data_IF_545010543385
#
_entry.id   IF_545010543385
#
_cell.length_a   1.000
_cell.length_b   1.000
_cell.length_c   1.000
_cell.angle_alpha   90.00
_cell.angle_beta   90.00
_cell.angle_gamma   90.00
#
_symmetry.space_group_name_H-M   'P 1'
#
loop_
_entity.id
_entity.type
_entity.pdbx_description
1 polymer ?
#
# COMPACT_ATOMS: atom_id res chain seq x y z
N UNK A 1 -10.73 16.87 -3.68
CA UNK A 1 -9.89 15.33 -3.84
C UNK A 1 -10.52 14.47 -3.43
N UNK A 2 -11.30 13.71 -3.87
CA UNK A 2 -12.05 12.28 -3.24
C UNK A 2 -11.70 10.73 -3.03
N UNK A 3 -11.51 10.64 -2.06
CA UNK A 3 -10.89 9.42 -1.51
C UNK A 3 -11.54 8.26 -1.83
N UNK A 4 -10.27 7.09 -2.69
CA UNK A 4 -11.26 6.12 -3.70
C UNK A 4 -11.11 5.13 -2.29
N UNK A 5 -12.42 4.26 -2.87
CA UNK A 5 -13.27 3.46 -1.72
C UNK A 5 -12.96 2.24 -1.45
N UNK A 6 -11.80 1.55 -0.93
CA UNK A 6 -11.09 0.63 -0.50
C UNK A 6 -12.55 -0.62 -0.40
N UNK A 7 -12.14 -2.15 -1.22
CA UNK A 7 -12.85 -3.14 -1.39
C UNK A 7 -12.34 -3.94 -0.75
N UNK A 8 -11.04 -3.94 -0.22
CA UNK A 8 -10.70 -5.34 0.94
C UNK A 8 -9.84 -5.78 -0.51
N UNK A 9 -8.61 -4.92 -1.28
CA UNK A 9 -7.70 -5.40 -2.47
C UNK A 9 -6.40 -4.83 -2.37
N UNK A 10 -6.84 -3.36 -2.08
CA UNK A 10 -5.11 -2.77 -1.95
C UNK A 10 -4.77 -2.68 -0.22
N UNK A 11 -3.42 -2.34 -0.29
CA UNK A 11 -2.69 -1.85 0.69
C UNK A 11 -3.79 -1.33 1.74
N UNK A 12 -4.14 -2.06 3.08
CA UNK A 12 -4.71 -1.41 3.91
C UNK A 12 -4.36 -0.09 4.75
N UNK A 13 -3.20 -0.28 5.06
CA UNK A 13 -1.99 1.04 5.44
C UNK A 13 -1.87 2.45 5.22
N UNK A 14 -2.29 1.97 3.64
CA UNK A 14 -2.03 3.01 2.21
C UNK A 14 -3.96 3.54 2.25
N UNK A 15 -4.47 2.72 2.66
CA UNK A 15 -5.86 3.46 2.31
C UNK A 15 -6.47 4.32 3.69
N UNK A 16 -5.83 3.75 4.86
CA UNK A 16 -5.96 4.30 6.02
C UNK A 16 -4.74 5.90 6.46
N UNK A 17 -3.92 5.74 5.88
CA UNK A 17 -3.09 6.97 5.86
C UNK A 17 -3.58 7.92 4.80
N UNK A 18 -4.07 7.45 3.69
CA UNK A 18 -5.13 8.66 2.73
C UNK A 18 -6.03 9.19 3.79
N UNK A 19 -7.09 8.41 4.30
CA UNK A 19 -8.05 8.47 5.01
C UNK A 19 -7.99 9.30 6.33
N UNK A 20 -6.96 9.08 6.89
CA UNK A 20 -6.92 9.58 8.26
C UNK A 20 -5.58 11.42 7.95
N UNK A 21 -5.18 11.51 6.74
CA UNK A 21 -4.81 12.90 5.56
C UNK A 21 -5.75 13.45 5.65
N UNK A 22 -7.00 12.99 5.05
CA UNK A 22 -7.89 13.69 4.44
C UNK A 22 -8.64 14.05 5.58
N UNK A 23 -9.02 13.31 7.02
CA UNK A 23 -10.19 13.68 8.36
C UNK A 23 -9.55 14.60 8.37
N UNK A 24 -8.36 14.43 8.92
CA UNK A 24 -7.55 15.68 9.78
C UNK A 24 -8.08 17.10 8.94
N UNK A 25 -8.46 17.43 8.19
CA UNK A 25 -8.14 18.63 7.92
C UNK A 25 -9.56 18.96 8.31
N UNK A 26 -10.61 18.02 8.75
CA UNK A 26 -11.70 18.44 9.50
C UNK A 26 -11.94 18.43 10.90
N UNK A 27 -11.10 17.49 11.09
CA UNK A 27 -11.44 16.89 12.78
C UNK A 27 -10.45 15.86 12.70
N UNK A 28 -10.24 16.16 14.36
CA UNK A 28 -8.86 15.04 15.07
C UNK A 28 -10.03 14.37 15.91
N UNK A 29 -11.26 14.31 16.40
CA UNK A 29 -12.30 13.70 16.93
C UNK A 29 -12.12 12.26 16.55
N UNK A 30 -11.96 11.59 17.21
CA UNK A 30 -12.05 9.59 16.92
C UNK A 30 -13.08 9.11 16.98
N UNK A 31 -14.47 9.40 17.96
CA UNK A 31 -15.55 9.06 17.70
C UNK A 31 -16.12 9.75 16.39
N UNK A 32 -15.85 11.03 16.17
CA UNK A 32 -16.58 11.38 14.28
C UNK A 32 -15.44 10.39 13.36
N UNK A 33 -14.16 10.06 13.82
CA UNK A 33 -13.65 9.50 12.72
C UNK A 33 -14.02 7.80 12.56
N UNK A 34 -14.12 7.56 13.26
CA UNK A 34 -15.36 6.22 13.82
C UNK A 34 -16.31 6.29 12.84
N UNK A 35 -17.10 6.96 13.10
CA UNK A 35 -18.57 7.32 12.39
C UNK A 35 -18.49 7.52 10.60
N UNK A 36 -17.59 8.67 10.21
CA UNK A 36 -17.08 8.81 9.06
C UNK A 36 -16.40 7.60 8.35
N UNK A 37 -15.57 6.59 9.10
CA UNK A 37 -14.89 5.79 8.19
C UNK A 37 -15.21 4.98 7.03
N UNK A 38 -16.51 4.31 7.49
CA UNK A 38 -17.43 3.12 6.68
C UNK A 38 -17.88 4.16 5.48
N UNK A 39 -17.74 5.20 5.28
CA UNK A 39 -17.92 6.23 3.64
C UNK A 39 -17.00 5.97 2.85
N UNK A 40 -15.56 5.61 3.06
CA UNK A 40 -14.11 5.37 2.77
C UNK A 40 -14.30 3.73 2.42
N UNK A 41 -15.53 3.00 2.52
CA UNK A 41 -15.03 1.69 2.21
C UNK A 41 -16.22 1.35 1.12
N UNK A 42 -16.29 0.40 0.64
CA UNK A 42 -17.23 -0.66 -0.30
C UNK A 42 -16.78 -2.28 0.05
N UNK A 43 -18.25 -2.63 -0.73
CA UNK A 43 -18.13 -4.13 -0.87
C UNK A 43 -17.79 -4.63 0.38
N UNK A 44 -16.71 -6.03 0.09
CA UNK A 44 -16.30 -7.10 1.63
C UNK A 44 -15.80 -5.95 2.94
N UNK A 45 -15.24 -5.13 2.46
CA UNK A 45 -14.67 -4.05 3.53
C UNK A 45 -15.59 -3.67 4.43
N UNK A 46 -16.53 -2.55 3.79
CA UNK A 46 -18.13 -2.28 4.39
C UNK A 46 -19.08 -3.01 4.73
N UNK A 47 -18.73 -4.53 4.70
CA UNK A 47 -19.92 -5.58 5.02
C UNK A 47 -18.79 -6.08 6.59
N UNK A 48 -17.80 -6.07 6.54
CA UNK A 48 -17.21 -5.99 7.57
C UNK A 48 -17.22 -5.30 8.47
N UNK A 49 -17.39 -3.90 8.40
CA UNK A 49 -17.28 -3.03 9.36
C UNK A 49 -19.01 -3.40 9.86
N UNK A 50 -19.61 -3.21 9.00
CA UNK A 50 -21.35 -3.28 9.50
C UNK A 50 -21.23 -4.56 10.37
N UNK A 51 -20.74 -5.43 10.53
CA UNK A 51 -20.37 -6.66 11.27
C UNK A 51 -19.91 -6.84 12.79
N UNK A 52 -18.95 -5.48 12.77
CA UNK A 52 -18.58 -5.18 13.93
C UNK A 52 -19.40 -6.13 15.43
N UNK A 53 -19.30 -6.51 16.26
CA UNK A 53 -19.94 -5.95 17.58
C UNK A 53 -20.65 -4.84 18.23
N UNK A 54 -21.78 -4.54 18.72
CA UNK A 54 -22.06 -3.08 19.23
C UNK A 54 -20.88 -2.88 20.66
N UNK A 55 -19.88 -2.20 20.74
CA UNK A 55 -19.18 -1.28 21.78
C UNK A 55 -17.79 -1.93 21.43
N UNK A 56 -17.75 -3.05 20.31
CA UNK A 56 -16.24 -3.40 19.97
C UNK A 56 -15.24 -2.25 19.62
N UNK A 57 -14.94 -1.10 19.78
CA UNK A 57 -14.72 -0.20 19.08
C UNK A 57 -14.70 1.50 19.90
N UNK A 58 -14.16 1.56 20.72
CA UNK A 58 -13.62 2.67 21.34
C UNK A 58 -13.44 3.93 21.45
N UNK A 59 -12.36 3.75 20.32
CA UNK A 59 -11.33 4.90 19.40
C UNK A 59 -11.29 4.56 17.94
N UNK A 60 -10.45 5.67 17.32
CA UNK A 60 -10.65 5.23 16.20
C UNK A 60 -9.13 4.52 16.12
N UNK A 61 -8.22 4.46 16.31
CA UNK A 61 -7.04 4.00 16.99
C UNK A 61 -7.72 2.07 17.13
N UNK A 62 -8.73 2.00 18.17
CA UNK A 62 -9.01 0.42 17.96
C UNK A 62 -9.47 -0.13 16.60
N UNK A 63 -10.35 0.69 15.85
CA UNK A 63 -11.10 0.59 14.32
C UNK A 63 -9.83 0.49 13.57
N UNK A 64 -8.79 1.10 13.31
CA UNK A 64 -7.94 1.14 12.67
C UNK A 64 -6.97 -0.05 13.05
N UNK A 65 -6.30 -0.67 14.10
CA UNK A 65 -6.13 -2.06 14.27
C UNK A 65 -6.68 -2.99 13.96
N UNK A 66 -7.54 -3.48 14.11
CA UNK A 66 -8.35 -3.98 13.65
C UNK A 66 -8.98 -4.03 11.88
N UNK A 67 -8.84 -2.96 11.45
CA UNK A 67 -9.15 -3.16 9.82
C UNK A 67 -7.57 -3.64 9.50
N UNK A 68 -6.59 -3.29 9.96
CA UNK A 68 -5.19 -3.50 9.37
C UNK A 68 -4.85 -5.08 9.42
N UNK A 69 -5.28 -5.93 10.54
CA UNK A 69 -5.80 -7.12 11.14
C UNK A 69 -6.43 -7.79 10.15
N UNK A 70 -7.56 -7.37 9.58
CA UNK A 70 -8.70 -8.10 8.61
C UNK A 70 -8.18 -8.16 7.37
N UNK A 71 -7.76 -7.26 7.68
CA UNK A 71 -6.97 -7.15 5.70
C UNK A 71 -5.32 -7.34 5.40
N UNK A 72 -4.65 -7.75 6.49
CA UNK A 72 -3.58 -7.82 5.98
C UNK A 72 -2.85 -8.86 5.35
N UNK A 73 -4.01 -9.90 4.61
CA UNK A 73 -3.74 -10.88 3.39
C UNK A 73 -4.00 -10.01 2.14
N UNK A 74 -4.69 -8.53 1.94
CA UNK A 74 -5.50 -7.75 1.14
C UNK A 74 -4.59 -7.29 0.29
N UNK A 75 -3.10 -7.20 0.86
CA UNK A 75 -1.81 -6.51 0.52
C UNK A 75 -1.60 -6.87 -0.63
N UNK A 76 -1.17 -6.31 -2.07
CA UNK A 76 -0.53 -7.51 -3.21
C UNK A 76 0.47 -7.60 -3.05
N UNK A 77 1.01 -8.82 -3.35
CA UNK A 77 1.79 -9.80 -3.04
C UNK A 77 3.17 -9.05 -3.28
N UNK A 78 3.49 -8.75 -2.01
CA UNK A 78 4.87 -7.81 -1.69
C UNK A 78 6.08 -8.31 -2.42
N UNK A 79 6.29 -7.68 -3.67
CA UNK A 79 7.35 -7.46 -4.48
C UNK A 79 8.61 -7.97 -3.73
N UNK A 80 8.88 -9.06 -3.85
CA UNK A 80 10.57 -9.41 -3.01
C UNK A 80 11.67 -8.79 -4.13
N UNK A 81 12.95 -8.87 -3.75
CA UNK A 81 14.32 -8.81 -4.58
C UNK A 81 13.67 -9.66 -5.63
N UNK A 82 13.41 -10.76 -5.28
CA UNK A 82 13.51 -12.25 -6.87
C UNK A 82 12.77 -11.24 -8.06
N UNK A 83 11.73 -10.53 -7.65
CA UNK A 83 11.10 -9.78 -8.87
C UNK A 83 12.23 -8.64 -10.05
N UNK A 84 13.34 -8.27 -8.99
CA UNK A 84 14.03 -7.54 -9.97
C UNK A 84 15.25 -8.77 -10.77
N UNK A 85 15.29 -9.85 -10.47
CA UNK A 85 15.74 -10.60 -11.28
C UNK A 85 15.33 -10.98 -12.87
N UNK A 86 14.24 -10.49 -13.21
CA UNK A 86 13.45 -10.58 -14.38
C UNK A 86 13.81 -9.18 -15.22
N UNK A 87 14.26 -8.66 -14.43
CA UNK A 87 14.86 -6.52 -15.39
C UNK A 87 15.75 -6.64 -15.53
N UNK A 88 16.26 -6.72 -17.07
CA UNK A 88 17.12 -6.72 -18.09
C UNK A 88 16.79 -5.89 -18.98
N UNK A 89 17.98 -5.11 -18.94
CA UNK A 89 17.98 -3.51 -20.22
C UNK A 89 17.98 -4.74 -21.56
N UNK A 90 16.66 -3.94 -22.43
CA UNK A 90 16.33 -4.43 -23.83
C UNK A 90 17.52 -3.97 -24.70
N UNK A 91 17.22 -4.68 -25.84
CA UNK A 91 18.28 -4.24 -26.96
C UNK A 91 18.03 -3.17 -27.65
N UNK A 92 17.16 -2.35 -27.46
CA UNK A 92 16.71 -1.16 -28.10
C UNK A 92 16.38 -0.06 -26.96
N UNK A 93 16.50 -0.56 -25.47
CA UNK A 93 15.85 0.10 -24.61
C UNK A 93 17.53 1.00 -24.29
N UNK A 94 16.75 2.37 -24.08
CA UNK A 94 18.00 3.80 -24.05
C UNK A 94 18.26 3.58 -22.29
N UNK A 95 19.50 3.33 -21.89
CA UNK A 95 19.57 2.98 -20.34
C UNK A 95 18.95 4.45 -19.39
N UNK A 96 18.54 5.42 -20.06
CA UNK A 96 17.51 6.38 -18.95
C UNK A 96 16.14 5.39 -19.25
N UNK A 97 15.39 4.91 -20.07
CA UNK A 97 13.83 4.13 -19.48
C UNK A 97 14.47 3.26 -18.92
N UNK A 98 15.47 2.38 -19.11
CA UNK A 98 15.31 1.21 -18.33
C UNK A 98 15.62 1.56 -16.96
N UNK A 99 16.66 2.56 -16.43
CA UNK A 99 16.67 2.84 -15.45
C UNK A 99 15.55 3.68 -14.35
N UNK A 100 14.76 4.30 -15.12
CA UNK A 100 13.04 4.30 -14.59
C UNK A 100 12.32 3.38 -14.54
N UNK A 101 12.59 2.15 -15.21
CA UNK A 101 11.87 0.96 -14.77
C UNK A 101 12.37 0.16 -13.23
N UNK A 102 13.65 -0.14 -13.35
CA UNK A 102 14.34 -0.18 -12.16
C UNK A 102 14.53 0.23 -11.19
N UNK A 103 14.27 1.98 -11.38
CA UNK A 103 13.92 2.11 -9.85
C UNK A 103 12.38 2.38 -9.46
N UNK A 104 11.59 2.44 -10.95
CA UNK A 104 10.28 2.06 -10.08
C UNK A 104 9.76 1.21 -9.52
N UNK A 105 10.78 -0.39 -10.40
CA UNK A 105 10.68 -1.44 -9.41
C UNK A 105 11.32 -1.45 -7.96
N UNK A 106 12.24 -1.01 -7.81
CA UNK A 106 12.90 -1.03 -6.15
C UNK A 106 12.03 -0.17 -5.27
N UNK A 107 11.72 0.99 -5.58
CA UNK A 107 10.80 2.00 -5.13
C UNK A 107 9.31 1.14 -4.46
N UNK A 108 9.00 -0.13 -5.20
CA UNK A 108 7.62 -1.20 -4.71
C UNK A 108 8.15 -1.79 -4.17
N UNK A 109 9.59 -2.48 -3.79
CA UNK A 109 10.06 -3.28 -2.74
C UNK A 109 10.41 -2.83 -1.46
N UNK A 110 9.70 -3.46 -0.53
CA UNK A 110 10.03 -2.55 1.14
C UNK A 110 11.08 -3.29 1.52
N UNK A 111 11.65 -2.65 2.61
CA UNK A 111 12.85 -3.01 2.93
C UNK A 111 14.13 -3.28 1.81
N UNK A 112 14.08 -3.28 0.51
CA UNK A 112 15.25 -3.61 -0.23
C UNK A 112 16.63 -3.22 -0.01
N UNK A 113 17.72 -3.98 0.23
CA UNK A 113 18.55 -3.81 0.73
C UNK A 113 19.79 -3.21 -0.49
N UNK A 114 20.43 -2.14 -0.30
CA UNK A 114 20.63 -1.35 -1.42
C UNK A 114 22.04 -2.05 -1.62
N UNK A 115 22.57 -3.13 -1.70
CA UNK A 115 23.38 -4.45 -1.97
C UNK A 115 22.78 -4.91 -2.70
N UNK A 116 21.82 -5.31 -2.57
CA UNK A 116 21.15 -6.41 -3.48
C UNK A 116 20.56 -5.59 -4.57
N UNK A 117 20.12 -4.19 -4.83
CA UNK A 117 19.81 -3.38 -5.64
C UNK A 117 20.79 -3.45 -6.66
N UNK A 118 22.26 -2.79 -5.87
CA UNK A 118 23.25 -3.09 -6.55
C UNK A 118 23.93 -3.66 -7.39
N UNK A 119 23.49 -4.91 -7.04
CA UNK A 119 23.78 -6.48 -7.60
C UNK A 119 23.08 -7.00 -8.58
N UNK A 120 21.65 -6.46 -8.40
CA UNK A 120 20.80 -6.68 -9.33
C UNK A 120 20.88 -5.49 -10.70
N UNK A 121 21.51 -4.18 -9.93
CA UNK A 121 21.42 -3.39 -11.36
C UNK A 121 22.99 -3.56 -12.06
N UNK A 122 23.88 -3.69 -11.61
CA UNK A 122 24.83 -4.39 -12.52
C UNK A 122 25.15 -5.83 -13.26
N UNK A 123 24.30 -6.75 -12.89
CA UNK A 123 23.78 -7.99 -13.40
C UNK A 123 22.63 -7.83 -14.68
N UNK A 124 21.82 -7.01 -14.79
CA UNK A 124 21.00 -6.23 -15.33
C UNK A 124 21.06 -5.26 -16.59
N UNK A 125 22.02 -5.07 -15.93
CA UNK A 125 23.10 -3.88 -17.10
C UNK A 125 23.28 -4.45 -18.53
N UNK A 126 23.73 -3.96 -19.56
CA UNK A 126 24.24 -4.71 -20.42
C UNK A 126 25.59 -4.61 -19.99
N UNK A 127 26.48 -5.30 -20.35
CA UNK A 127 28.09 -5.10 -20.54
C UNK A 127 28.12 -3.57 -21.40
N UNK A 128 29.21 -2.52 -21.77
CA UNK A 128 29.57 -2.25 -22.25
C UNK A 128 30.22 -3.18 -23.57
#
# INVERSE_FOLDING_TARGET
>A
MTLEKFDGTTDPEEHLDAFVTQISLYTDDEAIMCKVFPTSLRGPALNWFTRLPPGSVDSFTTLSSRFVIQFATSRPHQLTSIALINIRQEKKESLRTFMERFGKMTLSIRNLDPAVAMHHLTTALRGF
#
